data_IF_274713883676
#
_entry.id   IF_274713883676
#
_cell.length_a   1.000
_cell.length_b   1.000
_cell.length_c   1.000
_cell.angle_alpha   90.00
_cell.angle_beta   90.00
_cell.angle_gamma   90.00
#
_symmetry.space_group_name_H-M   'P 1'
#
loop_
_entity.id
_entity.type
_entity.pdbx_description
1 polymer ?
#
# COMPACT_ATOMS: atom_id res chain seq x y z
N UNK A 1 -9.70 12.26 13.37
CA UNK A 1 -8.75 12.62 12.19
C UNK A 1 -7.39 11.56 11.85
N UNK A 2 -7.57 11.38 10.26
CA UNK A 2 -6.28 9.93 9.94
C UNK A 2 -4.86 10.77 10.34
N UNK A 3 -3.82 10.14 11.28
CA UNK A 3 -2.55 10.18 10.92
C UNK A 3 -1.93 10.04 9.78
N UNK A 4 -2.12 10.61 8.11
CA UNK A 4 -1.12 10.56 6.95
C UNK A 4 0.00 11.46 6.75
N UNK A 5 1.13 10.98 6.14
CA UNK A 5 1.65 11.72 5.48
C UNK A 5 0.83 12.82 4.33
N UNK A 6 1.45 14.12 4.40
CA UNK A 6 0.43 15.27 3.54
C UNK A 6 1.11 15.24 2.42
N UNK A 7 0.11 15.27 1.35
CA UNK A 7 0.17 15.38 0.13
C UNK A 7 0.48 16.98 -0.23
N UNK A 8 1.43 16.83 -1.33
CA UNK A 8 1.83 18.43 -2.30
C UNK A 8 0.05 18.97 -2.72
N UNK A 9 -0.14 20.29 -3.14
CA UNK A 9 -1.02 20.33 -3.88
C UNK A 9 -1.51 19.79 -4.77
N UNK A 10 -0.42 19.52 -5.83
CA UNK A 10 -0.29 18.54 -7.20
C UNK A 10 -1.09 17.11 -6.81
N UNK A 11 -0.34 16.51 -6.07
CA UNK A 11 -0.85 14.83 -5.49
C UNK A 11 -2.08 14.90 -5.26
N UNK A 12 -2.55 15.85 -4.17
CA UNK A 12 -4.12 16.06 -3.87
C UNK A 12 -5.11 16.22 -4.86
N UNK A 13 -4.82 17.25 -5.50
CA UNK A 13 -5.57 17.71 -7.00
C UNK A 13 -5.91 15.70 -7.89
N UNK A 14 -4.38 15.33 -8.13
CA UNK A 14 -4.26 13.91 -9.02
C UNK A 14 -5.01 12.89 -7.98
N UNK A 15 -5.44 13.21 -6.57
CA UNK A 15 -6.08 11.71 -5.71
C UNK A 15 -7.33 12.18 -5.60
N UNK A 16 -7.19 13.07 -6.07
CA UNK A 16 -9.15 13.68 -6.06
C UNK A 16 -9.41 13.29 -7.62
N UNK A 17 -9.00 13.71 -8.45
CA UNK A 17 -9.53 13.54 -9.78
C UNK A 17 -9.36 12.01 -10.46
N UNK A 18 -8.19 11.17 -10.38
CA UNK A 18 -7.67 9.92 -10.95
C UNK A 18 -8.01 8.77 -9.60
N UNK A 19 -8.32 9.05 -8.79
CA UNK A 19 -8.54 8.32 -7.73
C UNK A 19 -9.18 7.90 -6.86
N UNK A 20 -10.39 9.21 -6.95
CA UNK A 20 -11.86 9.55 -6.38
C UNK A 20 -11.51 9.85 -4.41
N UNK A 21 -10.07 10.23 -4.12
CA UNK A 21 -9.61 10.41 -2.82
C UNK A 21 -10.81 11.85 -2.31
N UNK A 22 -11.62 11.62 -1.66
CA UNK A 22 -12.64 12.79 -0.63
C UNK A 22 -12.13 12.69 0.56
N UNK A 23 -11.71 13.72 1.50
CA UNK A 23 -11.09 13.92 2.65
C UNK A 23 -12.27 13.82 3.47
N UNK A 24 -13.63 14.25 3.60
CA UNK A 24 -14.41 13.61 4.13
C UNK A 24 -14.60 12.45 4.62
N UNK A 25 -14.35 11.32 3.38
CA UNK A 25 -14.67 10.03 3.89
C UNK A 25 -13.61 8.83 4.07
N UNK A 26 -12.25 9.83 4.21
CA UNK A 26 -11.21 8.90 4.70
C UNK A 26 -11.31 8.05 6.01
N UNK A 27 -11.71 8.73 6.89
CA UNK A 27 -12.01 8.94 8.53
C UNK A 27 -12.71 7.24 8.60
N UNK A 28 -14.31 7.61 7.51
CA UNK A 28 -15.27 6.62 7.83
C UNK A 28 -14.75 5.18 7.43
N UNK A 29 -13.92 5.23 5.83
CA UNK A 29 -13.09 4.00 5.05
C UNK A 29 -11.89 3.93 5.69
N UNK A 30 -11.40 4.02 6.15
CA UNK A 30 -10.32 3.63 7.20
C UNK A 30 -10.94 2.64 8.19
N UNK A 31 -12.28 3.29 9.28
CA UNK A 31 -12.93 2.44 10.07
C UNK A 31 -13.55 1.43 9.79
N UNK A 32 -13.81 1.39 8.77
CA UNK A 32 -14.49 0.62 7.89
C UNK A 32 -13.66 -0.87 7.85
N UNK A 33 -12.61 -0.89 7.16
CA UNK A 33 -11.37 -1.42 6.40
C UNK A 33 -10.81 -2.29 8.23
N UNK A 34 -10.99 -1.22 9.27
CA UNK A 34 -10.42 -1.64 10.49
C UNK A 34 -11.47 -2.51 11.50
N UNK A 35 -12.68 -2.47 10.78
CA UNK A 35 -14.08 -3.08 11.76
C UNK A 35 -13.99 -4.34 10.74
N UNK A 36 -13.55 -4.40 9.66
CA UNK A 36 -13.50 -5.55 7.99
C UNK A 36 -12.65 -7.07 9.06
N UNK A 37 -11.40 -6.22 9.28
CA UNK A 37 -9.80 -6.74 9.70
C UNK A 37 -10.05 -7.35 10.72
N UNK A 38 -10.84 -6.64 11.74
CA UNK A 38 -11.06 -7.19 13.18
C UNK A 38 -12.36 -8.43 12.94
N UNK A 39 -13.32 -8.46 12.36
CA UNK A 39 -14.27 -9.79 11.53
C UNK A 39 -13.39 -10.90 10.66
N UNK A 40 -11.99 -10.23 10.60
CA UNK A 40 -11.12 -11.31 9.51
C UNK A 40 -9.89 -11.68 10.26
N UNK A 41 -9.91 -13.11 11.22
CA UNK A 41 -8.96 -13.09 11.85
C UNK A 41 -7.65 -14.24 11.28
N UNK A 42 -7.98 -14.72 10.37
CA UNK A 42 -6.97 -15.55 9.82
C UNK A 42 -6.07 -14.20 8.51
N UNK A 43 -6.43 -13.02 8.30
CA UNK A 43 -5.82 -11.89 8.47
C UNK A 43 -5.15 -11.25 9.26
N UNK A 44 -3.39 -11.92 9.27
CA UNK A 44 -2.67 -11.30 10.44
C UNK A 44 -2.52 -9.62 9.66
N UNK A 45 -2.98 -8.48 9.45
CA UNK A 45 -2.20 -7.48 9.29
C UNK A 45 -2.33 -6.47 10.15
N UNK A 46 -1.45 -5.52 9.65
CA UNK A 46 -0.89 -3.90 10.11
C UNK A 46 -2.29 -3.54 10.07
N UNK A 47 -2.52 -2.30 10.89
CA UNK A 47 -3.86 -1.49 10.92
C UNK A 47 -3.42 -0.27 10.99
N UNK A 48 -2.21 0.62 10.62
CA UNK A 48 -2.32 1.53 10.83
C UNK A 48 -2.60 2.76 9.51
N UNK A 49 -2.98 3.80 10.04
CA UNK A 49 -3.97 4.81 9.05
C UNK A 49 -2.73 5.10 7.14
N UNK A 50 -1.60 5.00 7.54
CA UNK A 50 -1.46 5.35 6.50
C UNK A 50 -0.75 3.64 5.50
N UNK A 51 -0.92 2.47 6.02
CA UNK A 51 -1.12 1.30 5.52
C UNK A 51 -2.38 1.04 4.93
N UNK A 52 -3.33 1.28 5.79
CA UNK A 52 -4.66 0.86 5.17
C UNK A 52 -5.27 2.16 3.84
N UNK A 53 -4.66 3.68 3.96
CA UNK A 53 -4.60 4.17 3.12
C UNK A 53 -4.13 4.15 1.81
N UNK A 54 -2.92 3.17 1.58
CA UNK A 54 -2.16 2.36 0.24
C UNK A 54 -3.01 1.80 -0.34
N UNK A 55 -4.01 1.02 0.11
CA UNK A 55 -4.94 0.09 -0.19
C UNK A 55 -6.30 0.37 -0.78
N UNK A 56 -6.43 1.97 -0.16
CA UNK A 56 -7.76 2.76 -0.11
C UNK A 56 -6.82 3.35 -1.84
N UNK A 57 -6.11 4.04 -1.73
CA UNK A 57 -5.88 4.71 -3.30
C UNK A 57 -5.34 3.78 -4.12
N UNK A 58 -4.89 2.42 -3.90
CA UNK A 58 -4.85 1.70 -4.90
C UNK A 58 -5.80 0.92 -5.30
N UNK A 59 -6.76 1.24 -4.82
CA UNK A 59 -8.14 0.46 -5.52
C UNK A 59 -9.42 1.78 -6.14
N UNK A 60 -8.81 2.94 -5.76
CA UNK A 60 -9.45 4.18 -6.26
C UNK A 60 -10.57 4.13 -5.24
N UNK A 61 -10.50 4.19 -3.97
CA UNK A 61 -11.04 4.46 -3.00
C UNK A 61 -12.81 3.24 -2.63
N UNK A 62 -12.43 2.11 -3.40
CA UNK A 62 -13.36 1.40 -3.66
C UNK A 62 -13.07 0.37 -2.24
N UNK A 63 -14.06 0.41 -1.27
CA UNK A 63 -13.75 -0.51 -0.36
C UNK A 63 -13.75 -1.80 -0.47
N UNK A 64 -14.87 -2.74 -1.55
CA UNK A 64 -14.81 -3.73 -1.68
C UNK A 64 -13.40 -4.48 -2.28
N UNK A 65 -13.25 -3.61 -2.96
CA UNK A 65 -12.13 -3.33 -3.82
C UNK A 65 -9.84 -3.66 -3.10
N UNK A 66 -10.33 -3.00 -2.24
CA UNK A 66 -9.65 -2.79 -0.93
C UNK A 66 -9.33 -3.96 0.09
N UNK A 67 -10.47 -4.46 0.22
CA UNK A 67 -10.33 -5.73 1.24
C UNK A 67 -10.21 -6.72 -0.04
N UNK A 68 -10.39 -6.97 -0.69
CA UNK A 68 -9.88 -7.99 -2.01
C UNK A 68 -8.51 -8.07 -1.98
N UNK A 69 -8.07 -6.70 -2.16
CA UNK A 69 -6.64 -6.60 -2.46
C UNK A 69 -5.31 -7.10 -1.14
N UNK A 70 -5.75 -6.37 -0.14
CA UNK A 70 -6.14 -6.49 0.99
C UNK A 70 -5.83 -7.97 1.65
N UNK A 71 -6.33 -8.66 1.08
CA UNK A 71 -7.10 -10.64 1.62
C UNK A 71 -5.35 -10.85 0.63
N UNK A 72 -5.67 -10.59 -0.97
CA UNK A 72 -4.81 -11.54 -1.46
C UNK A 72 -2.79 -11.28 -0.79
N UNK A 73 -2.91 -9.81 -0.60
CA UNK A 73 -1.37 -9.08 -0.35
C UNK A 73 -0.86 -10.18 0.94
N UNK A 74 -1.69 -10.62 1.68
CA UNK A 74 -1.50 -11.85 2.87
C UNK A 74 -1.53 -13.30 2.17
N UNK A 75 -2.51 -13.48 1.33
CA UNK A 75 -2.44 -14.93 0.58
C UNK A 75 -1.10 -15.03 0.08
N UNK A 76 -0.63 -14.25 -1.14
CA UNK A 76 0.52 -14.66 -1.44
C UNK A 76 2.09 -14.25 -0.50
N UNK A 77 1.78 -13.23 0.48
CA UNK A 77 3.18 -13.39 1.44
C UNK A 77 3.02 -14.65 2.22
N UNK A 78 1.72 -15.38 2.23
CA UNK A 78 1.67 -16.72 3.38
C UNK A 78 1.93 -18.18 1.85
N UNK A 79 1.61 -17.55 1.19
CA UNK A 79 2.02 -19.11 0.09
C UNK A 79 3.40 -19.15 -0.39
N UNK A 80 3.79 -17.53 -0.66
CA UNK A 80 5.35 -17.74 -1.17
C UNK A 80 6.46 -17.43 -0.18
N UNK A 81 6.56 -18.03 0.81
CA UNK A 81 7.57 -17.51 1.53
C UNK A 81 8.84 -17.22 1.23
N UNK A 82 8.90 -17.84 0.36
CA UNK A 82 10.55 -17.78 -0.27
C UNK A 82 10.96 -16.60 -1.01
N UNK A 83 9.71 -16.07 -1.54
CA UNK A 83 9.76 -14.55 -2.37
C UNK A 83 9.82 -13.37 -0.79
N UNK A 84 8.82 -13.45 -0.44
CA UNK A 84 7.86 -12.66 0.87
C UNK A 84 8.60 -12.76 2.46
N UNK A 85 9.31 -13.28 2.68
CA UNK A 85 10.17 -13.27 4.24
C UNK A 85 11.54 -13.03 3.86
N UNK A 86 12.14 -12.62 4.74
CA UNK A 86 13.48 -12.74 4.98
C UNK A 86 14.12 -11.40 4.11
N UNK A 87 13.47 -10.64 3.91
CA UNK A 87 14.04 -9.42 2.55
C UNK A 87 15.13 -8.61 3.18
N UNK A 88 15.98 -9.26 3.98
CA UNK A 88 17.19 -8.42 4.41
C UNK A 88 17.81 -7.73 3.03
N UNK A 89 17.98 -6.35 3.28
CA UNK A 89 18.77 -5.79 1.88
C UNK A 89 20.16 -6.22 1.94
N UNK A 90 20.90 -6.99 3.41
CA UNK A 90 22.54 -6.62 3.10
C UNK A 90 22.66 -8.38 2.99
N UNK A 91 21.76 -9.11 2.61
CA UNK A 91 21.79 -10.59 2.29
C UNK A 91 22.22 -10.42 0.95
N UNK A 92 23.16 -11.48 0.80
CA UNK A 92 24.52 -11.56 -0.51
C UNK A 92 23.76 -11.79 -1.78
N UNK A 93 22.68 -13.09 -1.44
CA UNK A 93 22.34 -12.85 -2.71
C UNK A 93 21.54 -12.12 -3.77
N UNK A 94 20.66 -11.07 -2.40
CA UNK A 94 20.14 -10.24 -2.73
C UNK A 94 20.42 -8.90 -3.63
N UNK A 95 21.65 -9.19 -2.76
CA UNK A 95 22.64 -7.96 -3.51
C UNK A 95 22.89 -8.30 -4.83
N UNK A 96 23.79 -9.72 -5.15
CA UNK A 96 23.63 -9.95 -6.75
C UNK A 96 22.84 -10.06 -7.53
N UNK A 97 21.51 -10.16 -7.03
CA UNK A 97 19.99 -10.05 -7.65
C UNK A 97 19.83 -8.27 -7.93
N UNK A 98 20.36 -7.79 -6.85
CA UNK A 98 19.89 -5.86 -7.61
C UNK A 98 21.45 -5.69 -8.48
N UNK A 99 22.50 -5.75 -8.34
CA UNK A 99 23.91 -5.64 -9.17
C UNK A 99 23.34 -6.20 -10.65
N UNK A 100 23.02 -7.54 -10.98
CA UNK A 100 22.40 -7.96 -12.42
C UNK A 100 21.72 -6.74 -13.14
N UNK A 101 21.13 -6.13 -12.32
CA UNK A 101 20.29 -4.24 -13.03
C UNK A 101 19.16 -5.10 -13.72
N UNK A 102 18.25 -6.63 -13.19
CA UNK A 102 16.95 -6.46 -13.73
C UNK A 102 16.12 -5.68 -13.21
N UNK A 103 16.31 -4.90 -12.08
CA UNK A 103 15.21 -3.85 -11.51
C UNK A 103 16.09 -3.05 -10.85
N UNK A 104 15.89 -1.31 -11.47
CA UNK A 104 17.00 -0.24 -11.15
C UNK A 104 15.92 0.32 -11.29
N UNK A 105 16.14 1.73 -10.14
CA UNK A 105 15.73 2.41 -9.90
C UNK A 105 15.95 4.07 -10.48
N UNK A 106 14.85 4.28 -11.09
CA UNK A 106 15.90 5.50 -12.09
C UNK A 106 16.10 6.63 -11.34
N UNK A 107 16.75 7.40 -11.24
CA UNK A 107 16.96 8.90 -11.00
C UNK A 107 15.90 9.78 -10.64
N UNK A 108 15.71 10.55 -10.11
CA UNK A 108 14.55 11.34 -9.35
C UNK A 108 13.86 11.87 -11.08
N UNK A 109 13.35 12.59 -11.40
CA UNK A 109 12.17 13.16 -12.07
C UNK A 109 12.77 14.70 -12.38
N UNK A 110 13.30 15.41 -13.49
CA UNK A 110 13.53 16.78 -13.43
C UNK A 110 12.44 17.49 -13.09
N UNK A 111 11.40 17.04 -13.01
CA UNK A 111 10.06 17.76 -13.04
C UNK A 111 8.82 17.01 -12.18
N UNK A 112 8.26 17.39 -11.75
CA UNK A 112 7.04 16.55 -11.08
C UNK A 112 6.15 16.47 -12.24
N UNK A 113 5.51 15.31 -12.17
CA UNK A 113 4.02 15.15 -13.13
C UNK A 113 3.11 15.00 -12.61
#
# INVERSE_FOLDING_TARGET
MPNLRPLSAELAKKAADELFEKPERIEEDLAALRTWLAKSPYIKSRNDDQFLMMFLRGSKHSLERAKEKLDMYYTVRTALPELMRNRDPEEGKLMELIKLGVAVPLPNTVTPD
#
